data_IF_693705842805
#
_entry.id   IF_693705842805
#
_cell.length_a   1.000
_cell.length_b   1.000
_cell.length_c   1.000
_cell.angle_alpha   90.00
_cell.angle_beta   90.00
_cell.angle_gamma   90.00
#
_symmetry.space_group_name_H-M   'P 1'
#
loop_
_entity.id
_entity.type
_entity.pdbx_description
1 polymer ?
#
# COMPACT_ATOMS: atom_id res chain seq x y z
N UNK A 1 10.01 -6.86 -24.44
CA UNK A 1 9.60 -7.06 -25.90
C UNK A 1 9.37 -5.70 -27.15
N UNK A 2 8.97 -4.44 -26.41
CA UNK A 2 8.37 -3.37 -27.12
C UNK A 2 10.05 -3.29 -27.89
N UNK A 3 10.96 -2.91 -26.75
CA UNK A 3 12.31 -2.17 -26.92
C UNK A 3 12.51 -2.78 -28.42
N UNK A 4 12.80 -4.47 -29.08
CA UNK A 4 13.65 -4.29 -30.06
C UNK A 4 12.70 -4.23 -31.03
N UNK A 5 11.86 -4.00 -30.95
CA UNK A 5 10.73 -3.61 -32.31
C UNK A 5 10.93 -2.07 -32.65
N UNK A 6 10.84 -1.09 -31.85
CA UNK A 6 11.05 -0.07 -31.52
C UNK A 6 12.40 0.41 -32.16
N UNK A 7 13.58 -0.42 -31.87
CA UNK A 7 14.65 -0.31 -32.48
C UNK A 7 15.23 -0.84 -33.98
N UNK A 8 14.35 -2.10 -34.27
CA UNK A 8 14.66 -2.37 -35.55
C UNK A 8 13.54 -1.28 -35.99
N UNK A 9 12.86 -0.55 -35.83
CA UNK A 9 11.65 0.11 -36.58
C UNK A 9 12.80 1.01 -37.11
N UNK A 10 13.32 1.74 -35.91
CA UNK A 10 14.16 3.54 -35.93
C UNK A 10 15.27 2.87 -37.26
N UNK A 11 16.04 1.62 -37.14
CA UNK A 11 16.89 1.29 -38.33
C UNK A 11 16.00 1.33 -39.75
N UNK A 12 15.11 0.82 -39.79
CA UNK A 12 14.72 0.69 -40.85
C UNK A 12 14.25 1.97 -41.56
N UNK A 13 13.80 2.90 -40.77
CA UNK A 13 13.42 4.61 -41.31
C UNK A 13 14.86 5.27 -41.00
N UNK A 14 16.33 5.21 -40.66
CA UNK A 14 16.96 5.62 -40.93
C UNK A 14 17.54 5.44 -42.38
N UNK A 15 17.62 4.35 -42.64
CA UNK A 15 17.75 3.35 -43.92
C UNK A 15 16.92 4.01 -45.15
N UNK A 16 15.53 4.39 -44.50
CA UNK A 16 14.69 5.09 -45.89
C UNK A 16 15.68 5.94 -46.24
N UNK A 17 15.49 7.07 -44.67
CA UNK A 17 16.11 8.28 -44.90
C UNK A 17 17.10 8.62 -46.22
N UNK A 18 18.30 7.76 -46.09
CA UNK A 18 19.22 7.51 -46.57
C UNK A 18 19.24 7.61 -48.24
N UNK A 19 18.40 6.98 -48.48
CA UNK A 19 17.98 6.48 -49.58
C UNK A 19 17.27 7.26 -50.45
N UNK A 20 15.95 8.26 -49.67
CA UNK A 20 15.73 9.16 -49.90
C UNK A 20 16.43 10.29 -50.05
N UNK A 21 17.33 10.53 -49.17
CA UNK A 21 18.25 11.75 -49.78
C UNK A 21 19.08 11.64 -51.46
N UNK A 22 19.63 9.99 -51.36
CA UNK A 22 19.94 9.62 -52.63
C UNK A 22 19.64 9.79 -53.50
N UNK A 23 18.57 9.45 -53.87
CA UNK A 23 16.92 9.86 -54.38
C UNK A 23 16.96 11.16 -55.11
N UNK A 24 17.14 12.26 -54.26
CA UNK A 24 17.37 13.94 -54.43
C UNK A 24 18.62 14.19 -55.07
N UNK A 25 19.49 14.02 -54.38
CA UNK A 25 20.87 14.07 -55.19
C UNK A 25 21.13 13.95 -56.91
N UNK A 26 20.27 12.41 -57.14
CA UNK A 26 20.30 12.18 -58.27
C UNK A 26 19.05 12.84 -59.01
N UNK A 27 18.11 12.76 -58.83
CA UNK A 27 16.96 13.55 -59.38
C UNK A 27 17.65 15.26 -59.65
N UNK A 28 18.14 15.68 -58.74
CA UNK A 28 19.05 17.67 -59.05
C UNK A 28 20.23 17.15 -59.80
N UNK A 29 20.70 16.08 -59.75
CA UNK A 29 21.41 15.72 -60.96
C UNK A 29 21.21 15.20 -62.19
N UNK A 30 19.94 15.02 -62.57
CA UNK A 30 19.84 14.80 -63.59
C UNK A 30 18.83 16.15 -64.38
N UNK A 31 18.23 16.28 -63.25
CA UNK A 31 17.50 18.22 -63.61
C UNK A 31 18.91 18.69 -64.25
N UNK A 32 19.96 19.07 -63.71
CA UNK A 32 20.86 20.48 -64.17
C UNK A 32 21.32 19.78 -65.44
N UNK A 33 21.43 18.41 -65.84
CA UNK A 33 21.76 17.78 -66.82
C UNK A 33 20.67 17.85 -67.88
N UNK A 34 19.46 17.59 -67.79
CA UNK A 34 18.59 18.39 -68.83
C UNK A 34 18.55 19.81 -68.95
N UNK A 35 18.81 20.54 -68.50
CA UNK A 35 19.09 22.20 -68.40
C UNK A 35 20.05 22.74 -69.05
N UNK A 36 21.03 22.06 -68.98
CA UNK A 36 22.59 22.05 -69.71
C UNK A 36 22.33 21.87 -71.16
N UNK A 37 21.41 20.83 -71.57
CA UNK A 37 21.37 20.29 -72.71
C UNK A 37 20.53 21.52 -73.98
N UNK A 38 19.97 22.69 -72.84
CA UNK A 38 18.92 23.20 -73.55
C UNK A 38 19.81 24.79 -74.15
N UNK A 39 21.00 24.47 -73.52
CA UNK A 39 21.96 25.69 -73.28
C UNK A 39 22.89 25.93 -74.40
N UNK A 40 23.75 26.33 -75.74
CA UNK A 40 24.35 26.26 -76.95
C UNK A 40 25.55 26.68 -76.88
N UNK A 41 25.96 26.59 -75.33
CA UNK A 41 27.81 26.46 -74.83
C UNK A 41 27.69 25.09 -74.61
N UNK A 42 27.73 23.88 -75.10
CA UNK A 42 27.56 22.57 -75.12
C UNK A 42 29.37 21.94 -75.43
N UNK A 43 30.22 22.56 -74.73
CA UNK A 43 31.54 21.95 -74.73
C UNK A 43 32.45 21.58 -73.66
N UNK A 44 31.85 21.47 -72.54
CA UNK A 44 32.45 20.19 -71.54
C UNK A 44 31.73 19.71 -70.95
N UNK A 45 30.77 18.84 -71.29
CA UNK A 45 29.94 17.70 -70.55
C UNK A 45 29.22 16.74 -72.01
N UNK A 46 29.90 16.03 -72.83
CA UNK A 46 29.12 15.45 -73.37
C UNK A 46 29.17 14.00 -72.76
N UNK A 47 28.30 13.66 -71.78
CA UNK A 47 27.89 12.53 -71.43
C UNK A 47 26.90 11.69 -72.59
N UNK A 48 27.54 10.31 -72.81
CA UNK A 48 27.03 9.55 -74.18
C UNK A 48 25.92 9.75 -74.34
N UNK A 49 24.84 9.40 -74.95
CA UNK A 49 22.99 8.80 -75.00
C UNK A 49 22.84 7.87 -74.37
N UNK A 50 24.20 6.88 -74.21
CA UNK A 50 23.58 5.62 -73.40
C UNK A 50 24.25 5.88 -71.97
N UNK A 51 25.23 6.67 -71.49
CA UNK A 51 25.00 7.11 -69.76
C UNK A 51 23.55 7.62 -69.40
N UNK A 52 23.35 9.04 -70.21
CA UNK A 52 21.60 9.59 -70.21
C UNK A 52 20.61 8.40 -70.05
N UNK A 53 20.12 7.46 -70.68
CA UNK A 53 19.54 6.83 -70.52
C UNK A 53 19.84 5.67 -69.21
N UNK A 54 20.71 5.52 -69.36
CA UNK A 54 21.53 4.54 -67.63
C UNK A 54 20.98 5.46 -66.43
N UNK A 55 20.66 6.73 -66.78
CA UNK A 55 21.27 7.27 -65.71
C UNK A 55 19.46 7.77 -65.34
N UNK A 56 18.60 8.04 -66.58
CA UNK A 56 16.83 8.38 -66.23
C UNK A 56 16.59 6.74 -65.83
N UNK A 57 17.01 5.65 -66.00
CA UNK A 57 16.56 4.53 -66.04
C UNK A 57 16.90 3.93 -64.39
N UNK A 58 18.19 4.38 -63.69
CA UNK A 58 18.54 4.36 -62.50
C UNK A 58 17.47 4.89 -61.75
N UNK A 59 17.08 6.54 -62.07
CA UNK A 59 16.07 7.26 -61.38
C UNK A 59 15.17 6.61 -61.40
N UNK A 60 14.34 5.95 -62.47
CA UNK A 60 13.14 5.02 -62.30
C UNK A 60 13.10 4.71 -61.40
N UNK A 61 13.94 3.24 -61.36
CA UNK A 61 14.01 2.18 -60.21
C UNK A 61 14.08 2.84 -59.15
N UNK A 62 15.08 3.75 -58.79
CA UNK A 62 14.94 4.81 -57.46
C UNK A 62 13.60 5.20 -56.90
N UNK A 63 12.86 5.83 -58.10
CA UNK A 63 11.68 6.12 -57.62
C UNK A 63 10.88 5.13 -57.16
N UNK A 64 10.45 3.94 -57.84
CA UNK A 64 9.80 2.93 -57.90
C UNK A 64 9.81 2.17 -55.88
N UNK A 65 11.31 2.07 -55.88
CA UNK A 65 11.87 1.62 -54.62
C UNK A 65 11.56 2.64 -53.25
N UNK A 66 11.53 3.69 -53.78
CA UNK A 66 11.24 4.51 -52.62
C UNK A 66 9.76 4.52 -52.43
N UNK A 67 9.25 4.35 -53.25
CA UNK A 67 7.49 4.18 -53.24
C UNK A 67 7.08 3.09 -52.73
N UNK A 68 7.50 1.89 -52.61
CA UNK A 68 7.46 0.81 -52.16
C UNK A 68 7.81 0.95 -50.60
N UNK A 69 8.71 1.56 -50.40
CA UNK A 69 9.42 1.64 -48.92
C UNK A 69 8.58 2.30 -48.21
N UNK A 70 8.12 3.68 -48.88
CA UNK A 70 6.96 4.03 -48.06
C UNK A 70 6.06 3.81 -48.12
N UNK A 71 5.41 2.96 -48.59
CA UNK A 71 3.74 2.28 -48.37
C UNK A 71 4.38 1.07 -47.49
N UNK A 72 5.43 0.54 -47.18
CA UNK A 72 6.47 -0.29 -46.49
C UNK A 72 6.74 -0.07 -45.10
N UNK A 73 6.74 1.36 -45.02
CA UNK A 73 7.38 2.03 -43.59
C UNK A 73 6.07 2.87 -43.40
N UNK A 74 4.55 2.98 -43.69
CA UNK A 74 3.82 3.62 -43.09
C UNK A 74 2.47 2.59 -42.33
N UNK A 75 2.82 1.50 -42.64
CA UNK A 75 1.77 -0.06 -42.15
C UNK A 75 2.34 0.17 -40.76
N UNK A 76 4.15 -0.14 -40.55
CA UNK A 76 4.21 -0.29 -38.81
C UNK A 76 3.99 0.81 -38.57
N UNK A 77 4.46 2.20 -38.59
CA UNK A 77 4.07 3.12 -37.82
C UNK A 77 2.24 3.56 -37.45
N UNK A 78 1.68 3.02 -38.41
CA UNK A 78 0.01 3.14 -37.89
C UNK A 78 -0.17 1.78 -36.95
N UNK A 79 0.52 0.91 -36.90
CA UNK A 79 0.15 0.25 -35.96
C UNK A 79 0.85 0.62 -34.64
N UNK A 80 2.33 1.10 -34.23
CA UNK A 80 2.87 1.21 -33.41
C UNK A 80 1.40 2.51 -32.87
N UNK A 81 1.18 3.63 -33.80
CA UNK A 81 0.13 4.31 -32.46
C UNK A 81 -0.80 3.73 -32.07
N UNK A 82 -1.55 2.96 -33.36
CA UNK A 82 -3.21 1.84 -32.59
C UNK A 82 -2.44 1.33 -31.56
N UNK A 83 -1.50 0.46 -31.51
CA UNK A 83 -0.97 -0.37 -30.24
C UNK A 83 -0.48 1.17 -28.95
N UNK A 84 -0.13 2.01 -28.83
CA UNK A 84 -0.50 3.24 -28.01
C UNK A 84 -1.72 3.66 -27.34
N UNK A 85 -2.44 3.79 -28.43
CA UNK A 85 -3.87 4.23 -28.41
C UNK A 85 -4.61 2.90 -27.56
N UNK A 86 -4.62 1.78 -27.96
CA UNK A 86 -5.21 1.07 -27.54
C UNK A 86 -4.73 0.59 -26.06
N UNK A 87 -3.59 0.58 -25.61
CA UNK A 87 -2.31 0.51 -24.24
C UNK A 87 -3.54 1.56 -23.38
N UNK A 88 -3.41 2.92 -23.61
CA UNK A 88 -3.10 4.21 -23.18
C UNK A 88 -4.96 3.60 -22.59
N UNK A 89 -6.17 3.85 -24.03
CA UNK A 89 -7.46 3.09 -23.54
C UNK A 89 -7.38 2.18 -22.48
N UNK A 90 -6.82 0.91 -22.23
CA UNK A 90 -6.66 -0.21 -21.22
C UNK A 90 -6.26 0.29 -20.05
N UNK A 91 -5.31 1.78 -20.15
CA UNK A 91 -5.01 2.14 -18.69
C UNK A 91 -5.91 2.42 -17.82
N UNK A 92 -6.81 3.70 -18.77
CA UNK A 92 -7.41 4.76 -18.43
C UNK A 92 -8.51 3.84 -18.01
N UNK A 93 -9.43 2.75 -18.64
CA UNK A 93 -10.60 1.79 -18.07
C UNK A 93 -10.27 0.97 -16.67
N UNK A 94 -9.00 0.15 -16.61
CA UNK A 94 -8.70 0.00 -15.33
C UNK A 94 -8.28 0.93 -13.80
N UNK A 95 -7.93 2.30 -14.59
CA UNK A 95 -8.39 3.85 -13.77
C UNK A 95 -9.52 3.94 -13.51
N UNK A 96 -10.58 3.86 -14.13
CA UNK A 96 -11.95 4.26 -13.80
C UNK A 96 -12.07 2.95 -13.58
N UNK A 97 -11.79 2.05 -13.38
CA UNK A 97 -12.83 0.24 -12.40
C UNK A 97 -12.04 0.39 -10.82
N UNK A 98 -10.72 1.27 -11.26
CA UNK A 98 -10.24 1.03 -9.44
C UNK A 98 -10.98 2.05 -8.77
N UNK A 99 -10.99 2.99 -9.60
CA UNK A 99 -11.76 4.22 -8.63
C UNK A 99 -13.22 3.88 -8.52
N UNK A 100 -14.29 3.23 -9.21
CA UNK A 100 -15.57 3.09 -8.91
C UNK A 100 -15.55 1.82 -7.59
N UNK A 101 -14.11 0.87 -7.36
CA UNK A 101 -15.01 -0.61 -6.92
C UNK A 101 -13.99 0.59 -4.93
N UNK A 102 -13.31 1.73 -5.40
CA UNK A 102 -12.95 2.56 -4.01
C UNK A 102 -13.81 3.14 -3.54
N UNK A 103 -14.66 3.58 -4.39
CA UNK A 103 -16.01 4.88 -3.93
C UNK A 103 -17.39 3.67 -3.99
N UNK A 104 -17.21 2.38 -4.07
CA UNK A 104 -18.50 1.61 -3.46
C UNK A 104 -17.58 0.51 -1.91
N UNK A 105 -16.41 0.59 -1.82
CA UNK A 105 -15.85 0.40 -0.56
C UNK A 105 -16.16 1.43 0.42
N UNK A 106 -15.82 2.82 0.12
CA UNK A 106 -15.83 3.98 0.95
C UNK A 106 -17.23 3.91 1.36
N UNK A 107 -18.62 4.25 0.30
CA UNK A 107 -19.60 3.90 0.63
C UNK A 107 -20.40 2.71 1.90
N UNK A 108 -19.73 1.87 1.07
CA UNK A 108 -20.40 0.83 2.52
C UNK A 108 -19.66 0.39 3.48
N UNK A 109 -18.51 0.89 3.44
CA UNK A 109 -18.01 1.30 5.32
C UNK A 109 -18.56 2.66 6.15
N UNK A 110 -18.83 3.65 5.48
CA UNK A 110 -20.11 4.70 5.73
C UNK A 110 -21.35 4.11 5.98
N UNK A 111 -21.45 3.29 5.45
CA UNK A 111 -22.87 3.07 5.59
C UNK A 111 -22.81 2.10 6.77
N UNK A 112 -21.54 0.93 7.16
CA UNK A 112 -21.88 0.22 8.01
C UNK A 112 -21.59 1.02 9.11
N UNK A 113 -20.73 2.31 9.35
CA UNK A 113 -20.33 3.26 10.65
C UNK A 113 -21.46 4.03 10.67
N UNK A 114 -22.77 4.36 9.75
CA UNK A 114 -24.02 4.81 10.39
C UNK A 114 -25.18 3.89 11.15
N UNK A 115 -24.46 2.93 10.43
CA UNK A 115 -25.41 2.12 11.16
C UNK A 115 -24.87 1.71 12.72
N UNK A 116 -23.35 1.79 12.97
CA UNK A 116 -23.10 1.51 14.41
C UNK A 116 -23.26 2.85 15.23
N UNK A 117 -23.11 3.89 14.33
CA UNK A 117 -23.58 5.57 15.05
C UNK A 117 -24.75 5.42 15.65
N UNK A 118 -25.76 5.06 14.90
CA UNK A 118 -27.55 5.20 15.03
C UNK A 118 -28.09 3.57 16.23
N UNK A 119 -26.91 2.80 16.73
CA UNK A 119 -27.01 1.90 17.53
C UNK A 119 -26.78 3.09 19.33
N UNK A 120 -25.43 3.72 18.68
CA UNK A 120 -24.89 4.25 20.16
C UNK A 120 -26.04 5.30 20.57
N UNK A 121 -26.14 6.68 19.31
CA UNK A 121 -26.20 7.47 19.10
C UNK A 121 -28.22 7.78 18.34
N UNK A 122 -29.22 7.13 18.79
CA UNK A 122 -29.98 7.47 17.60
C UNK A 122 -30.90 8.74 17.25
N UNK A 123 -31.06 8.66 16.12
CA UNK A 123 -31.26 10.05 15.98
C UNK A 123 -30.52 11.27 15.94
N UNK A 124 -29.34 11.31 15.79
CA UNK A 124 -28.53 12.19 15.45
C UNK A 124 -27.43 12.00 14.60
N UNK A 125 -27.37 13.04 13.47
CA UNK A 125 -26.61 12.79 12.62
C UNK A 125 -24.98 12.16 12.69
N UNK A 126 -24.20 11.46 12.01
CA UNK A 126 -23.04 10.75 12.33
C UNK A 126 -22.48 11.83 12.18
N UNK A 127 -21.62 12.09 13.20
CA UNK A 127 -20.17 12.51 13.43
C UNK A 127 -18.84 11.68 14.25
N UNK A 128 -18.19 11.36 13.64
CA UNK A 128 -17.14 10.87 14.42
C UNK A 128 -16.75 10.64 15.59
N UNK A 129 -16.36 12.21 15.64
CA UNK A 129 -15.69 12.40 17.06
C UNK A 129 -16.93 12.50 18.39
N UNK A 130 -17.84 12.61 17.90
CA UNK A 130 -19.41 12.22 18.75
C UNK A 130 -19.65 10.88 18.89
N UNK A 131 -19.19 10.36 18.12
CA UNK A 131 -19.07 8.24 18.24
C UNK A 131 -17.78 7.89 19.02
N UNK A 132 -17.04 8.65 18.80
CA UNK A 132 -15.06 8.07 19.55
C UNK A 132 -15.55 8.69 21.04
N UNK A 133 -16.20 9.70 21.23
CA UNK A 133 -16.46 10.38 22.61
C UNK A 133 -17.22 9.32 23.42
N UNK A 134 -18.20 8.87 22.54
CA UNK A 134 -19.22 8.07 23.10
C UNK A 134 -19.30 6.86 23.99
N UNK A 135 -18.06 6.34 22.94
CA UNK A 135 -17.64 5.01 22.87
C UNK A 135 -16.83 5.30 24.13
N UNK A 136 -15.78 6.17 23.93
CA UNK A 136 -15.11 6.29 25.44
C UNK A 136 -16.00 6.39 26.50
N UNK A 137 -17.28 7.40 26.81
CA UNK A 137 -17.88 7.28 27.82
C UNK A 137 -18.77 6.42 28.34
N UNK A 138 -19.34 5.35 27.52
CA UNK A 138 -19.84 4.01 27.86
C UNK A 138 -18.48 3.08 28.21
N UNK A 139 -17.28 3.37 27.68
CA UNK A 139 -15.97 2.24 28.16
C UNK A 139 -16.32 2.47 29.58
N UNK A 140 -15.69 3.59 29.93
CA UNK A 140 -15.79 3.81 31.44
C UNK A 140 -16.51 3.99 32.12
N UNK A 141 -17.71 4.03 31.67
CA UNK A 141 -18.88 3.85 32.53
C UNK A 141 -19.02 2.21 32.67
N UNK A 142 -18.89 1.31 32.03
CA UNK A 142 -18.93 0.13 31.93
C UNK A 142 -17.59 -0.23 33.15
N UNK A 143 -16.22 -0.05 32.83
CA UNK A 143 -15.29 -0.30 33.83
C UNK A 143 -15.55 0.03 35.06
N UNK A 144 -16.22 1.19 35.26
CA UNK A 144 -16.48 1.85 36.31
C UNK A 144 -17.51 0.87 37.35
N UNK A 145 -18.22 0.04 36.83
CA UNK A 145 -18.94 -0.95 37.00
C UNK A 145 -18.27 -2.01 37.70
N UNK A 146 -17.63 -2.40 36.63
CA UNK A 146 -16.74 -4.00 36.80
C UNK A 146 -16.05 -3.59 37.51
N UNK A 147 -15.00 -2.91 38.12
CA UNK A 147 -13.92 -2.69 38.82
C UNK A 147 -14.36 -3.02 39.95
N UNK A 148 -15.35 -2.32 40.83
CA UNK A 148 -15.55 -2.58 41.91
C UNK A 148 -16.31 -4.14 42.16
N UNK A 149 -17.05 -4.66 40.96
CA UNK A 149 -17.65 -6.03 41.69
C UNK A 149 -16.41 -6.92 41.30
N UNK A 150 -15.19 -6.61 40.47
CA UNK A 150 -14.12 -7.67 40.56
C UNK A 150 -13.23 -7.65 42.08
N UNK A 151 -12.99 -6.51 42.16
CA UNK A 151 -12.49 -5.88 43.42
C UNK A 151 -13.08 -7.17 44.80
N UNK A 152 -14.62 -6.95 44.81
CA UNK A 152 -14.76 -7.64 45.45
C UNK A 152 -14.83 -9.13 45.62
N UNK A 153 -14.83 -9.77 44.23
CA UNK A 153 -14.26 -11.12 44.16
C UNK A 153 -13.16 -11.58 44.44
N UNK A 154 -12.17 -10.44 44.04
CA UNK A 154 -10.97 -11.03 44.51
C UNK A 154 -10.37 -10.80 46.31
N UNK A 155 -11.61 -9.97 46.89
CA UNK A 155 -11.19 -9.72 48.18
C UNK A 155 -11.67 -11.09 49.25
N UNK A 156 -13.30 -11.23 48.40
CA UNK A 156 -13.55 -12.59 48.28
C UNK A 156 -13.04 -14.00 48.46
N UNK A 157 -12.33 -13.87 47.61
CA UNK A 157 -11.04 -15.12 47.04
C UNK A 157 -10.37 -15.16 47.65
N UNK A 158 -8.81 -14.12 48.33
CA UNK A 158 -8.19 -13.60 48.79
C UNK A 158 -8.79 -14.04 50.72
N UNK A 159 -10.23 -13.93 50.76
CA UNK A 159 -9.92 -14.14 52.13
C UNK A 159 -10.33 -15.82 52.39
N UNK A 160 -11.40 -16.35 51.38
CA UNK A 160 -11.29 -17.72 51.22
C UNK A 160 -9.87 -18.57 51.17
N UNK A 161 -8.83 -17.67 50.52
CA UNK A 161 -7.27 -18.61 51.28
C UNK A 161 -6.81 -18.67 51.89
N UNK A 162 -6.95 -17.14 52.39
CA UNK A 162 -6.49 -17.05 53.79
C UNK A 162 -7.06 -17.94 54.94
N UNK A 163 -8.59 -18.10 55.18
CA UNK A 163 -9.39 -19.15 55.73
C UNK A 163 -8.56 -20.69 56.06
N UNK A 164 -7.91 -21.05 54.76
CA UNK A 164 -7.02 -22.28 54.72
C UNK A 164 -5.67 -22.07 55.17
N UNK A 165 -5.39 -20.78 55.32
CA UNK A 165 -3.52 -20.75 56.35
C UNK A 165 -3.52 -20.86 57.43
N UNK A 166 -2.58 -20.92 57.66
CA UNK A 166 -2.18 -20.24 58.95
C UNK A 166 -1.38 -19.07 59.27
N UNK A 167 -1.12 -18.51 60.19
CA UNK A 167 -0.86 -16.68 60.61
C UNK A 167 0.42 -16.53 59.82
N UNK A 168 1.06 -17.07 59.49
CA UNK A 168 2.70 -16.97 58.52
C UNK A 168 2.29 -17.12 56.90
N UNK A 169 1.16 -17.77 56.98
CA UNK A 169 0.50 -18.18 55.59
C UNK A 169 -0.23 -17.05 55.04
N UNK A 170 -0.77 -16.69 55.87
CA UNK A 170 -1.83 -15.09 55.81
C UNK A 170 -1.19 -14.21 55.46
N UNK A 171 0.08 -14.26 56.11
CA UNK A 171 0.79 -12.76 56.08
C UNK A 171 2.13 -13.18 54.87
N UNK A 172 1.89 -14.27 54.20
CA UNK A 172 3.12 -14.55 52.82
C UNK A 172 2.52 -14.30 51.67
N UNK A 173 1.04 -14.82 51.83
CA UNK A 173 -0.17 -14.19 50.99
C UNK A 173 -0.06 -12.84 50.34
N UNK A 174 -0.51 -11.67 52.20
CA UNK A 174 -0.41 -10.79 51.84
C UNK A 174 0.98 -9.79 51.44
N UNK A 175 1.93 -10.11 51.60
CA UNK A 175 3.15 -9.70 51.25
C UNK A 175 3.27 -10.21 49.43
N UNK A 176 2.89 -11.31 49.18
CA UNK A 176 3.37 -11.57 47.89
C UNK A 176 2.07 -10.46 46.80
N UNK A 177 0.56 -10.76 47.08
CA UNK A 177 0.21 -9.48 46.64
C UNK A 177 0.39 -8.20 46.30
N UNK A 178 1.17 -7.39 47.82
CA UNK A 178 1.94 -6.02 47.62
C UNK A 178 2.45 -6.27 47.01
N UNK A 179 3.90 -7.20 46.92
CA UNK A 179 5.04 -7.08 45.85
C UNK A 179 4.59 -6.94 44.28
N UNK A 180 3.21 -8.05 44.28
CA UNK A 180 3.11 -7.97 42.92
C UNK A 180 2.38 -6.72 42.36
N UNK A 181 1.67 -5.75 43.31
CA UNK A 181 0.96 -4.48 43.07
C UNK A 181 2.47 -3.80 42.65
N UNK A 182 3.56 -3.91 43.61
CA UNK A 182 4.34 -3.44 43.46
C UNK A 182 5.30 -3.09 42.03
N UNK A 183 5.32 -4.60 41.57
CA UNK A 183 5.76 -4.64 40.02
C UNK A 183 5.23 -4.21 39.15
N UNK A 184 3.91 -4.23 39.31
CA UNK A 184 2.81 -3.80 38.26
C UNK A 184 3.07 -1.76 37.94
N UNK A 185 3.61 -1.40 39.36
CA UNK A 185 3.51 -0.27 39.23
C UNK A 185 5.16 0.30 38.96
N UNK A 186 6.00 -0.12 39.04
CA UNK A 186 7.37 -0.13 38.92
C UNK A 186 7.89 -1.40 38.06
N UNK A 187 8.67 -0.16 36.50
CA UNK A 187 9.41 -0.89 35.59
C UNK A 187 10.89 -2.12 36.30
N UNK A 188 10.87 -2.31 37.22
CA UNK A 188 11.89 -2.90 38.29
C UNK A 188 11.78 -4.07 37.82
N UNK A 189 12.58 -5.47 37.94
CA UNK A 189 12.75 -6.81 37.69
C UNK A 189 12.98 -7.30 39.21
N UNK A 190 12.48 -6.80 39.58
CA UNK A 190 12.66 -7.79 41.18
C UNK A 190 11.34 -9.17 41.10
N UNK A 191 11.46 -9.78 40.33
CA UNK A 191 10.47 -10.99 39.73
C UNK A 191 10.93 -12.28 40.71
N UNK A 192 12.12 -12.43 40.50
CA UNK A 192 12.88 -13.64 41.73
C UNK A 192 12.35 -13.72 43.19
N UNK A 193 12.32 -12.74 43.66
CA UNK A 193 11.89 -12.30 45.03
C UNK A 193 10.55 -12.51 45.75
N UNK A 194 9.75 -12.52 44.37
CA UNK A 194 8.09 -12.64 43.69
C UNK A 194 8.06 -14.36 43.80
N UNK A 195 8.18 -14.89 43.05
CA UNK A 195 8.80 -16.55 42.93
C UNK A 195 9.06 -17.33 43.98
N UNK A 196 10.13 -16.46 44.68
CA UNK A 196 10.54 -17.34 45.69
C UNK A 196 9.40 -17.47 47.15
N UNK A 197 8.65 -16.43 46.65
CA UNK A 197 7.87 -16.46 47.97
C UNK A 197 6.07 -17.13 47.50
N UNK A 198 6.05 -17.35 46.32
CA UNK A 198 4.93 -17.81 45.90
C UNK A 198 5.13 -19.68 46.09
N UNK A 199 6.67 -19.68 45.87
CA UNK A 199 7.15 -21.38 45.86
C UNK A 199 7.01 -21.50 47.64
N UNK A 200 7.31 -21.12 48.50
CA UNK A 200 7.23 -20.68 49.79
C UNK A 200 5.53 -21.10 50.16
N UNK A 201 4.84 -20.45 49.78
CA UNK A 201 3.15 -20.38 50.11
C UNK A 201 2.32 -21.55 49.27
N UNK A 202 3.50 -22.22 48.02
CA UNK A 202 2.81 -23.14 47.46
C UNK A 202 3.07 -24.65 47.99
N UNK A 203 4.04 -24.51 48.95
CA UNK A 203 4.28 -25.72 49.86
C UNK A 203 2.92 -25.99 50.87
N UNK A 204 3.01 -24.55 51.23
CA UNK A 204 2.12 -24.48 52.96
C UNK A 204 0.61 -24.94 52.31
N UNK A 205 0.45 -24.62 50.60
CA UNK A 205 -1.25 -25.12 49.98
C UNK A 205 -1.04 -25.86 49.48
N UNK A 206 -0.42 -27.06 49.77
CA UNK A 206 -0.43 -28.41 49.35
C UNK A 206 -1.70 -29.17 48.41
N UNK A 207 -2.81 -28.62 49.14
CA UNK A 207 -4.28 -29.39 48.04
C UNK A 207 -4.67 -27.69 47.67
N UNK A 208 -4.40 -26.75 47.80
CA UNK A 208 -4.47 -25.57 47.33
C UNK A 208 -3.76 -24.37 46.34
N UNK A 209 -3.05 -24.65 45.76
CA UNK A 209 -1.54 -24.38 45.24
C UNK A 209 -2.59 -23.32 43.75
N UNK A 210 -3.54 -24.34 43.16
CA UNK A 210 -4.59 -23.63 41.95
C UNK A 210 -4.89 -22.57 42.65
N UNK A 211 -5.37 -22.61 43.84
CA UNK A 211 -6.24 -20.81 44.45
C UNK A 211 -5.68 -19.80 44.46
N UNK A 212 -4.14 -19.98 44.93
CA UNK A 212 -2.93 -19.38 44.59
C UNK A 212 -2.90 -18.77 42.93
N UNK A 213 -2.72 -19.38 42.61
CA UNK A 213 -2.56 -19.14 40.69
C UNK A 213 -3.91 -18.09 40.44
N UNK A 214 -4.83 -18.73 40.64
CA UNK A 214 -6.41 -17.77 40.29
C UNK A 214 -6.25 -16.61 41.16
N UNK A 215 -6.12 -16.48 41.78
CA UNK A 215 -6.06 -14.63 43.39
C UNK A 215 -4.99 -13.93 42.37
N UNK A 216 -3.91 -14.70 42.27
CA UNK A 216 -2.69 -13.84 41.18
C UNK A 216 -3.32 -13.42 40.15
N UNK A 217 -3.75 -14.15 39.32
CA UNK A 217 -3.98 -14.14 38.29
C UNK A 217 -5.27 -12.91 37.94
N UNK A 218 -6.50 -13.00 39.17
CA UNK A 218 -7.73 -11.74 39.21
C UNK A 218 -6.68 -10.58 39.66
N UNK A 219 -5.82 -10.42 40.79
CA UNK A 219 -5.13 -8.89 40.57
C UNK A 219 -4.32 -9.01 39.57
N UNK A 220 -4.19 -9.38 38.79
CA UNK A 220 -3.40 -9.07 37.34
C UNK A 220 -4.25 -8.27 36.69
N UNK A 221 -5.89 -8.90 36.68
CA UNK A 221 -6.95 -8.19 36.05
C UNK A 221 -7.06 -7.38 35.93
N UNK A 222 -7.35 -7.13 37.77
CA UNK A 222 -8.08 -5.97 38.47
C UNK A 222 -7.17 -4.62 38.52
N UNK A 223 -5.29 -5.07 38.69
CA UNK A 223 -4.67 -4.37 38.18
C UNK A 223 -4.88 -3.71 36.71
N UNK A 224 -4.57 -4.02 35.65
CA UNK A 224 -5.25 -3.85 34.04
C UNK A 224 -6.14 -2.84 33.71
N UNK A 225 -7.50 -3.28 34.28
CA UNK A 225 -8.50 -2.75 35.10
C UNK A 225 -8.72 -1.36 35.05
N UNK A 226 -8.08 -1.04 36.09
CA UNK A 226 -7.87 0.28 36.49
C UNK A 226 -6.89 0.85 35.85
N UNK A 227 -5.58 0.44 35.34
CA UNK A 227 -4.65 1.43 34.48
C UNK A 227 -5.50 1.57 33.38
N UNK A 228 -6.71 0.78 32.77
CA UNK A 228 -7.58 0.93 31.56
C UNK A 228 -8.02 2.36 31.90
N UNK A 229 -8.75 2.06 32.92
CA UNK A 229 -9.74 3.04 33.11
C UNK A 229 -9.21 4.34 33.25
N UNK A 230 -8.07 4.19 34.14
CA UNK A 230 -7.11 5.60 33.98
C UNK A 230 -6.82 6.36 33.01
N UNK A 231 -5.98 5.07 32.00
CA UNK A 231 -5.99 5.82 31.17
C UNK A 231 -6.87 6.54 30.33
N UNK A 232 -8.03 5.98 30.06
CA UNK A 232 -8.93 6.41 29.57
C UNK A 232 -9.58 7.92 30.40
N UNK A 233 -9.36 7.74 31.21
CA UNK A 233 -9.60 9.41 31.54
C UNK A 233 -9.05 10.48 32.00
N UNK A 234 -7.47 9.81 32.07
CA UNK A 234 -6.29 10.73 31.37
C UNK A 234 -6.70 11.68 30.10
N UNK A 235 -6.87 10.69 28.97
CA UNK A 235 -7.40 10.88 27.41
C UNK A 235 -8.73 12.19 27.53
N UNK A 236 -9.12 12.33 28.59
CA UNK A 236 -10.62 13.03 28.74
C UNK A 236 -10.08 14.35 29.22
N UNK A 237 -9.50 14.41 30.08
CA UNK A 237 -8.59 15.45 31.14
C UNK A 237 -7.55 16.69 29.77
N UNK A 238 -7.48 16.01 28.97
CA UNK A 238 -6.59 16.98 28.11
C UNK A 238 -7.41 17.76 26.94
N UNK A 239 -8.59 17.85 26.84
CA UNK A 239 -9.34 19.19 26.26
C UNK A 239 -9.89 20.21 27.37
#
# INVERSE_FOLDING_TARGET
MPQDLETKLKLKTEAYNALLESYKVLQLRVERQINLSSSDDAEHVRMTTTERRKLIETNRKLKEKVSELEIENQAPQVAIRTARELHERQYERQKAEIIEQKDQIINNLKEKIQQFSNLISPNQPYDFQSLQTEIKRLKIQDLTIQIPLKKQEFEQNTNNLKNNLNNSGKYLLDKIIKKQNKLFQSNKNNSDKLEELKQILKDDLKNNSERLTEVLNENKELFNLKKHLKNLQNEQNIR
#
